data_IF_502647514259
#
_entry.id   IF_502647514259
#
_cell.length_a   1.000
_cell.length_b   1.000
_cell.length_c   1.000
_cell.angle_alpha   90.00
_cell.angle_beta   90.00
_cell.angle_gamma   90.00
#
_symmetry.space_group_name_H-M   'P 1'
#
loop_
_entity.id
_entity.type
_entity.pdbx_description
1 polymer ?
#
# COMPACT_ATOMS: atom_id res chain seq x y z
N UNK A 1 -5.24 -22.77 -40.94
CA UNK A 1 -6.70 -22.38 -40.44
C UNK A 1 -6.76 -22.33 -39.38
N UNK A 2 -6.36 -22.00 -38.44
CA UNK A 2 -4.90 -20.84 -38.16
C UNK A 2 -4.50 -20.46 -36.79
N UNK A 3 -3.32 -19.89 -36.23
CA UNK A 3 -2.82 -19.59 -35.19
C UNK A 3 -3.33 -18.12 -34.73
N UNK A 4 -4.35 -18.06 -34.51
CA UNK A 4 -4.80 -16.70 -34.65
C UNK A 4 -6.44 -17.19 -33.62
N UNK A 5 -6.62 -17.65 -32.51
CA UNK A 5 -7.27 -17.06 -31.54
C UNK A 5 -7.01 -15.89 -30.84
N UNK A 6 -8.18 -15.15 -31.15
CA UNK A 6 -7.82 -14.01 -30.32
C UNK A 6 -8.24 -14.29 -28.41
N UNK A 7 -6.98 -14.61 -27.78
CA UNK A 7 -7.54 -14.38 -26.28
C UNK A 7 -8.21 -13.57 -26.13
N UNK A 8 -8.74 -12.58 -26.02
CA UNK A 8 -9.25 -11.92 -26.00
C UNK A 8 -9.20 -10.25 -27.06
N UNK A 9 -10.82 -8.97 -26.10
CA UNK A 9 -9.78 -7.84 -26.84
C UNK A 9 -9.99 -6.83 -25.23
N UNK A 10 -8.70 -6.29 -26.04
CA UNK A 10 -8.63 -4.87 -25.45
C UNK A 10 -9.43 -3.46 -25.82
N UNK A 11 -9.87 -3.07 -25.48
CA UNK A 11 -10.76 -2.02 -25.58
C UNK A 11 -10.24 -0.53 -24.71
N UNK A 12 -9.81 0.69 -25.79
CA UNK A 12 -10.04 1.89 -24.98
C UNK A 12 -11.41 2.54 -24.94
N UNK A 13 -12.19 3.18 -24.04
CA UNK A 13 -13.71 3.01 -24.04
C UNK A 13 -13.14 4.99 -23.52
N UNK A 14 -14.40 5.38 -24.07
CA UNK A 14 -14.51 6.85 -23.31
C UNK A 14 -15.48 6.93 -22.34
N UNK A 15 -15.27 7.83 -21.27
CA UNK A 15 -16.05 7.91 -19.93
C UNK A 15 -17.78 7.54 -20.14
N UNK A 16 -18.04 7.37 -21.22
CA UNK A 16 -19.66 7.35 -21.27
C UNK A 16 -19.59 5.60 -21.85
N UNK A 17 -19.14 4.77 -21.42
CA UNK A 17 -18.92 3.59 -21.83
C UNK A 17 -18.91 3.22 -23.59
N UNK A 18 -18.66 4.22 -23.94
CA UNK A 18 -18.36 3.99 -25.33
C UNK A 18 -16.91 3.59 -26.03
N UNK A 19 -16.79 2.00 -26.73
CA UNK A 19 -15.65 1.96 -27.42
C UNK A 19 -15.17 3.13 -28.27
N UNK A 20 -13.54 3.26 -28.54
CA UNK A 20 -13.30 4.10 -29.16
C UNK A 20 -12.60 3.37 -30.41
N UNK A 21 -11.15 2.79 -29.31
CA UNK A 21 -10.79 1.71 -30.02
C UNK A 21 -10.18 0.46 -29.46
N UNK A 22 -10.15 -0.82 -30.71
CA UNK A 22 -9.83 -2.10 -29.99
C UNK A 22 -8.47 -2.67 -30.23
N UNK A 23 -7.79 -3.28 -29.73
CA UNK A 23 -6.60 -4.30 -30.15
C UNK A 23 -6.58 -5.80 -29.52
N UNK A 24 -6.83 -6.19 -30.66
CA UNK A 24 -6.68 -7.86 -30.27
C UNK A 24 -5.58 -8.31 -29.19
N UNK A 25 -6.19 -9.31 -28.54
CA UNK A 25 -5.31 -9.79 -27.65
C UNK A 25 -4.28 -11.36 -27.97
N UNK A 26 -3.47 -10.96 -28.48
CA UNK A 26 -2.85 -12.23 -29.10
C UNK A 26 -1.56 -12.92 -28.56
N UNK A 27 -1.44 -12.53 -27.48
CA UNK A 27 -0.15 -13.33 -26.40
C UNK A 27 -1.37 -13.17 -24.60
N UNK A 28 -0.53 -14.69 -23.93
CA UNK A 28 -0.96 -14.46 -22.96
C UNK A 28 -0.67 -13.39 -21.44
N UNK A 29 -2.18 -13.21 -21.31
CA UNK A 29 -2.01 -12.22 -20.03
C UNK A 29 -2.55 -10.57 -20.58
N UNK A 30 -2.83 -9.77 -20.05
CA UNK A 30 -3.06 -8.19 -19.89
C UNK A 30 -2.07 -7.82 -19.83
N UNK A 31 -1.47 -7.61 -21.23
CA UNK A 31 0.40 -7.09 -21.08
C UNK A 31 -0.35 -4.85 -21.49
N UNK A 32 0.54 -4.46 -20.71
CA UNK A 32 -0.17 -3.13 -20.22
C UNK A 32 0.78 -2.82 -22.35
N UNK A 33 1.12 -3.25 -22.79
CA UNK A 33 1.56 -3.14 -24.11
C UNK A 33 0.68 -2.64 -24.87
N UNK A 34 -0.55 -3.52 -24.51
CA UNK A 34 -2.50 -3.04 -25.20
C UNK A 34 -2.74 -2.14 -25.13
N UNK A 35 -2.35 -1.14 -23.67
CA UNK A 35 -2.41 -0.15 -23.36
C UNK A 35 -1.78 1.29 -23.94
N UNK A 36 -0.66 0.83 -24.42
CA UNK A 36 0.15 2.08 -24.35
C UNK A 36 -0.06 1.48 -26.17
N UNK A 37 -0.46 0.79 -26.78
CA UNK A 37 -0.83 0.74 -28.45
C UNK A 37 -1.94 1.93 -28.85
N UNK A 38 -3.17 1.38 -27.63
CA UNK A 38 -4.32 2.23 -27.88
C UNK A 38 -3.99 3.42 -27.83
N UNK A 39 -3.38 3.95 -26.41
CA UNK A 39 -2.91 5.73 -26.78
C UNK A 39 -2.06 6.05 -27.63
N UNK A 40 -1.30 5.20 -28.38
CA UNK A 40 -0.17 5.89 -29.73
C UNK A 40 -1.79 5.88 -30.56
N UNK A 41 -2.58 5.30 -30.66
CA UNK A 41 -2.90 5.28 -31.57
C UNK A 41 -4.39 6.59 -31.58
N UNK A 42 -5.02 6.53 -30.58
CA UNK A 42 -5.76 8.04 -29.94
C UNK A 42 -4.99 9.02 -29.97
N UNK A 43 -3.82 9.06 -29.89
CA UNK A 43 -2.91 10.41 -29.99
C UNK A 43 -2.88 10.50 -31.47
N UNK A 44 -2.54 9.72 -32.08
CA UNK A 44 -2.65 9.96 -33.84
C UNK A 44 -3.94 10.75 -34.12
N UNK A 45 -4.94 10.82 -33.54
CA UNK A 45 -6.80 11.21 -34.28
C UNK A 45 -6.85 12.32 -33.25
N UNK A 46 -5.68 12.68 -32.28
CA UNK A 46 -6.72 13.56 -31.78
C UNK A 46 -6.17 15.04 -31.47
N UNK A 47 -6.21 16.39 -31.43
CA UNK A 47 -5.31 17.35 -31.67
C UNK A 47 -4.28 17.54 -31.10
N UNK A 48 -3.16 18.38 -31.73
CA UNK A 48 -1.85 18.43 -30.55
C UNK A 48 -1.74 18.94 -29.38
N UNK A 49 -3.02 19.42 -29.08
CA UNK A 49 -2.58 20.33 -27.72
C UNK A 49 -4.20 19.93 -26.46
N UNK A 50 -4.71 18.71 -27.25
CA UNK A 50 -5.45 17.72 -26.11
C UNK A 50 -5.17 17.12 -24.89
N UNK A 51 -5.15 17.09 -24.17
CA UNK A 51 -4.76 16.41 -23.13
C UNK A 51 -5.90 15.80 -23.00
N UNK A 52 -5.22 14.55 -22.57
CA UNK A 52 -6.36 13.38 -21.79
C UNK A 52 -6.14 12.76 -20.96
N UNK A 53 -7.30 12.43 -19.81
CA UNK A 53 -7.10 11.75 -18.78
C UNK A 53 -7.20 10.43 -19.01
N UNK A 54 -6.60 9.39 -18.26
CA UNK A 54 -6.58 8.03 -18.86
C UNK A 54 -6.59 7.51 -17.36
N UNK A 55 -8.14 6.48 -17.16
CA UNK A 55 -8.29 5.72 -16.37
C UNK A 55 -7.98 4.47 -16.70
N UNK A 56 -7.09 3.95 -15.77
CA UNK A 56 -6.35 2.63 -16.06
C UNK A 56 -6.03 1.74 -15.04
N UNK A 57 -6.47 0.51 -14.98
CA UNK A 57 -6.28 -0.27 -13.44
C UNK A 57 -4.63 -0.74 -12.75
N UNK A 58 -3.86 -0.70 -13.61
CA UNK A 58 -2.35 -0.19 -13.29
C UNK A 58 -1.41 0.95 -14.08
N UNK A 59 -2.42 2.28 -13.86
CA UNK A 59 -2.19 3.34 -14.72
C UNK A 59 -0.71 3.58 -13.83
N UNK A 60 -1.09 3.70 -12.26
CA UNK A 60 0.03 4.20 -11.68
C UNK A 60 1.41 3.61 -12.00
N UNK A 61 1.25 2.09 -12.50
CA UNK A 61 2.69 1.39 -13.20
C UNK A 61 2.99 1.61 -14.12
N UNK A 62 1.99 2.23 -15.21
CA UNK A 62 2.38 2.22 -16.46
C UNK A 62 2.94 3.99 -16.47
N UNK A 63 2.48 4.83 -15.74
CA UNK A 63 2.93 5.93 -15.78
C UNK A 63 4.48 6.03 -15.22
N UNK A 64 5.09 5.30 -14.01
CA UNK A 64 5.95 4.94 -13.85
C UNK A 64 6.85 4.35 -14.69
N UNK A 65 6.51 3.39 -15.34
CA UNK A 65 7.69 2.84 -16.58
C UNK A 65 8.08 4.08 -17.94
N UNK A 66 7.36 4.73 -17.94
CA UNK A 66 7.22 6.15 -18.88
C UNK A 66 8.19 6.81 -18.32
N UNK A 67 7.83 7.38 -17.10
CA UNK A 67 9.27 7.90 -16.40
C UNK A 67 10.48 7.16 -16.59
N UNK A 68 10.21 5.93 -16.37
CA UNK A 68 11.76 5.25 -16.24
C UNK A 68 12.27 4.84 -17.62
N UNK A 69 11.60 4.96 -18.87
CA UNK A 69 12.15 4.27 -19.82
C UNK A 69 11.30 4.83 -21.10
N UNK A 70 11.77 5.45 -22.26
CA UNK A 70 11.54 5.98 -22.99
C UNK A 70 11.12 5.29 -24.26
N UNK A 71 9.19 5.08 -23.49
CA UNK A 71 8.30 3.74 -24.42
C UNK A 71 7.29 4.86 -25.26
N UNK A 72 6.94 5.82 -24.64
CA UNK A 72 5.77 6.66 -25.14
C UNK A 72 7.08 8.52 -25.47
N UNK A 73 6.66 8.65 -26.50
CA UNK A 73 7.23 10.14 -26.92
C UNK A 73 6.96 11.38 -25.89
N UNK A 74 7.77 12.31 -25.81
CA UNK A 74 7.36 12.93 -24.74
C UNK A 74 6.66 14.02 -25.00
N UNK A 75 5.75 14.31 -26.12
CA UNK A 75 4.40 14.95 -26.74
C UNK A 75 3.39 14.39 -26.18
N UNK A 76 3.24 12.87 -26.22
CA UNK A 76 2.05 11.93 -25.66
C UNK A 76 2.16 12.23 -24.12
N UNK A 77 4.01 11.88 -23.41
CA UNK A 77 3.39 11.52 -21.97
C UNK A 77 3.01 13.01 -21.28
N UNK A 78 3.30 13.99 -21.41
CA UNK A 78 2.82 15.72 -20.64
C UNK A 78 1.89 15.80 -21.25
N UNK A 79 1.28 15.17 -22.15
CA UNK A 79 -0.43 15.62 -22.20
C UNK A 79 -1.05 14.92 -21.73
N UNK A 80 -0.69 13.37 -21.00
CA UNK A 80 -1.67 12.24 -20.30
C UNK A 80 -1.69 12.83 -18.61
N UNK A 81 -3.31 12.97 -18.35
CA UNK A 81 -3.55 12.76 -16.70
C UNK A 81 -3.34 11.37 -16.60
N UNK A 82 -2.81 10.37 -15.56
CA UNK A 82 -2.94 8.92 -14.89
C UNK A 82 -4.16 9.49 -13.92
N UNK A 83 -5.26 8.68 -13.92
CA UNK A 83 -6.48 8.02 -13.25
C UNK A 83 -6.14 6.67 -12.82
N UNK A 84 -6.36 6.07 -11.12
CA UNK A 84 -6.48 4.63 -11.01
C UNK A 84 -7.39 4.15 -10.09
N UNK A 85 -8.29 4.00 -10.14
CA UNK A 85 -9.30 3.34 -9.68
C UNK A 85 -8.90 2.60 -8.17
N UNK A 86 -9.79 3.53 -7.16
CA UNK A 86 -9.51 3.15 -5.65
C UNK A 86 -10.38 1.13 -5.52
N UNK A 87 -11.09 0.97 -6.37
CA UNK A 87 -11.67 -0.31 -6.44
C UNK A 87 -10.61 -1.50 -6.34
N UNK A 88 -9.28 -1.23 -6.18
CA UNK A 88 -8.10 -1.93 -6.04
C UNK A 88 -6.99 -1.09 -5.52
N UNK A 89 -7.15 0.18 -4.43
CA UNK A 89 -6.50 1.05 -3.31
C UNK A 89 -5.67 0.49 -2.74
N UNK A 90 -5.65 -1.27 -2.55
CA UNK A 90 -4.81 -1.90 -2.00
C UNK A 90 -4.07 -2.96 -2.80
N UNK A 91 -4.23 -3.03 -4.51
CA UNK A 91 -3.26 -3.62 -5.02
C UNK A 91 -2.07 -2.54 -5.60
N UNK A 92 -1.87 -1.45 -5.49
CA UNK A 92 -1.49 -0.02 -5.63
C UNK A 92 -0.60 0.48 -4.63
N UNK A 93 0.48 0.99 -4.54
CA UNK A 93 1.47 1.58 -3.53
C UNK A 93 0.92 2.74 -3.21
N UNK A 94 1.03 3.02 -1.82
CA UNK A 94 0.35 4.52 -1.25
C UNK A 94 0.48 5.54 -1.59
N UNK A 95 1.15 5.82 -2.40
CA UNK A 95 1.28 7.02 -3.87
C UNK A 95 0.71 7.19 -4.18
N UNK A 96 -0.05 5.96 -4.77
CA UNK A 96 -1.71 6.28 -5.05
C UNK A 96 -2.72 6.65 -4.50
N UNK A 97 -2.52 6.46 -3.52
CA UNK A 97 -3.59 6.98 -2.64
C UNK A 97 -3.55 8.56 -2.40
N UNK A 98 -2.16 9.25 -2.73
CA UNK A 98 -2.45 10.07 -2.38
C UNK A 98 -3.03 11.58 -3.63
N UNK A 99 -3.01 10.83 -4.60
CA UNK A 99 -3.39 11.39 -6.19
C UNK A 99 -4.87 11.13 -6.29
N UNK A 100 -5.75 9.96 -5.24
CA UNK A 100 -6.89 9.72 -6.12
C UNK A 100 -7.85 11.13 -5.42
N UNK A 101 -8.65 11.55 -6.61
CA UNK A 101 -9.95 12.43 -6.91
C UNK A 101 -11.28 11.79 -7.16
N UNK A 102 -11.07 10.56 -8.29
CA UNK A 102 -11.94 10.05 -9.22
C UNK A 102 -13.13 9.35 -8.58
N UNK A 103 -12.74 9.07 -7.94
CA UNK A 103 -13.67 7.84 -7.41
C UNK A 103 -14.50 8.00 -6.31
N UNK A 104 -14.32 9.04 -6.25
CA UNK A 104 -15.74 9.67 -4.98
C UNK A 104 -16.52 10.12 -5.72
N UNK A 105 -16.38 10.70 -6.86
CA UNK A 105 -17.13 11.59 -8.06
C UNK A 105 -18.10 10.16 -8.82
N UNK A 106 -17.08 9.35 -9.13
CA UNK A 106 -17.79 8.11 -9.50
C UNK A 106 -18.48 7.02 -9.12
N UNK A 107 -17.91 6.94 -7.46
CA UNK A 107 -19.03 5.76 -6.45
C UNK A 107 -20.51 5.53 -6.55
N UNK A 108 -21.29 6.58 -7.23
CA UNK A 108 -22.55 5.95 -7.50
C UNK A 108 -22.62 5.12 -8.89
N UNK A 109 -21.45 5.40 -9.93
CA UNK A 109 -21.83 5.16 -11.53
C UNK A 109 -21.63 3.75 -11.06
N UNK A 110 -20.63 3.41 -10.45
CA UNK A 110 -19.93 2.04 -10.13
C UNK A 110 -20.92 0.85 -10.09
N UNK A 111 -22.24 0.95 -9.59
CA UNK A 111 -23.07 0.12 -9.60
C UNK A 111 -23.76 -0.14 -10.77
N UNK A 112 -23.84 0.93 -11.63
CA UNK A 112 -24.64 0.67 -12.59
C UNK A 112 -23.61 0.39 -13.89
N UNK A 113 -22.76 0.14 -13.64
CA UNK A 113 -22.02 -0.36 -14.98
C UNK A 113 -21.78 -1.71 -14.32
N UNK A 114 -22.05 -2.34 -13.57
CA UNK A 114 -21.40 -3.69 -12.95
C UNK A 114 -21.89 -5.21 -13.74
N UNK A 115 -23.19 -4.97 -14.23
CA UNK A 115 -23.99 -5.87 -14.50
C UNK A 115 -24.90 -5.58 -15.98
N UNK A 116 -25.03 -6.93 -16.90
CA UNK A 116 -25.91 -6.96 -18.27
C UNK A 116 -27.41 -6.53 -17.93
N UNK A 117 -27.77 -5.86 -16.56
CA UNK A 117 -29.43 -5.60 -16.34
C UNK A 117 -29.07 -4.06 -16.05
N UNK A 118 -28.31 -3.01 -16.67
CA UNK A 118 -27.93 -1.80 -16.14
C UNK A 118 -29.53 -1.21 -16.59
N UNK A 119 -30.70 -1.16 -17.34
CA UNK A 119 -31.85 -0.46 -17.36
C UNK A 119 -32.86 -0.77 -15.66
N UNK A 120 -32.80 -1.62 -15.64
CA UNK A 120 -33.14 -2.01 -14.23
C UNK A 120 -33.11 -1.40 -13.17
N UNK A 121 -31.43 -1.89 -12.86
CA UNK A 121 -30.55 -1.29 -11.79
C UNK A 121 -30.53 0.37 -11.71
N UNK A 122 -30.21 0.93 -13.28
CA UNK A 122 -30.66 2.31 -13.23
C UNK A 122 -31.88 3.20 -12.98
N UNK A 123 -33.04 2.44 -12.81
CA UNK A 123 -34.01 2.98 -12.12
C UNK A 123 -34.41 2.60 -10.78
N UNK A 124 -34.33 1.63 -10.04
CA UNK A 124 -34.07 2.01 -8.83
C UNK A 124 -33.12 2.52 -8.50
N UNK A 125 -31.92 2.82 -8.58
CA UNK A 125 -31.34 3.34 -8.03
C UNK A 125 -31.21 5.21 -8.42
N UNK A 126 -31.67 5.55 -9.61
CA UNK A 126 -32.49 7.00 -9.82
C UNK A 126 -33.10 7.35 -9.12
N UNK A 127 -34.21 6.10 -8.47
CA UNK A 127 -35.40 6.61 -7.14
C UNK A 127 -34.69 7.13 -6.08
N UNK A 128 -33.69 5.93 -5.75
CA UNK A 128 -33.13 6.32 -4.49
C UNK A 128 -32.27 7.47 -4.89
N UNK A 129 -32.22 8.17 -5.45
CA UNK A 129 -30.68 9.12 -5.86
C UNK A 129 -30.87 10.13 -4.80
N UNK A 130 -32.21 10.79 -5.17
CA UNK A 130 -32.44 11.83 -4.22
C UNK A 130 -32.54 11.51 -2.54
N UNK A 131 -33.11 10.25 -2.34
CA UNK A 131 -32.41 9.87 -0.50
C UNK A 131 -31.05 10.26 -0.45
N UNK A 132 -30.40 9.75 -1.17
CA UNK A 132 -29.02 9.73 -0.52
C UNK A 132 -28.34 10.42 -0.62
N UNK A 133 -28.70 11.56 -1.95
CA UNK A 133 -27.97 12.54 -1.86
C UNK A 133 -28.27 13.71 -0.91
N UNK A 134 -29.92 13.62 -0.58
CA UNK A 134 -30.01 14.49 1.36
C UNK A 134 -29.50 13.90 2.24
N UNK A 135 -29.16 12.24 2.38
CA UNK A 135 -28.42 11.89 3.47
C UNK A 135 -27.08 12.05 3.38
N UNK A 136 -26.53 11.87 2.31
CA UNK A 136 -25.02 12.25 1.91
C UNK A 136 -24.63 13.80 1.90
N UNK A 137 -25.59 14.39 1.63
CA UNK A 137 -25.34 16.55 1.50
C UNK A 137 -25.84 16.82 2.64
N UNK A 138 -26.92 16.14 3.82
CA UNK A 138 -27.41 16.54 4.74
C UNK A 138 -26.68 15.92 6.04
N UNK A 139 -26.87 14.99 6.39
CA UNK A 139 -26.76 14.86 8.13
C UNK A 139 -24.43 14.44 7.76
N UNK A 140 -24.20 13.51 6.85
CA UNK A 140 -23.08 13.10 6.49
C UNK A 140 -21.88 14.23 6.62
N UNK A 141 -22.43 15.25 5.79
CA UNK A 141 -21.87 16.61 5.34
C UNK A 141 -21.14 17.37 6.31
N UNK A 142 -22.24 17.59 7.68
CA UNK A 142 -21.92 17.91 8.48
C UNK A 142 -21.49 17.27 9.75
N UNK A 143 -21.36 15.96 9.52
CA UNK A 143 -20.58 15.56 10.60
C UNK A 143 -18.70 15.32 10.16
N UNK A 144 -18.86 14.89 9.23
CA UNK A 144 -17.34 15.58 8.13
C UNK A 144 -16.81 16.67 8.85
N UNK A 145 -17.68 17.78 8.26
CA UNK A 145 -17.24 18.92 8.77
C UNK A 145 -16.56 19.20 10.10
N UNK A 146 -17.63 18.67 10.90
CA UNK A 146 -17.62 19.06 12.71
C UNK A 146 -15.84 17.48 12.65
N UNK A 147 -15.90 17.02 12.17
CA UNK A 147 -14.42 16.00 12.27
C UNK A 147 -13.66 16.82 12.17
N UNK A 148 -13.48 17.23 10.75
CA UNK A 148 -12.53 18.09 10.49
C UNK A 148 -12.09 19.65 11.59
N UNK A 149 -12.97 20.23 11.61
CA UNK A 149 -12.99 20.88 13.02
C UNK A 149 -12.30 20.72 14.06
N UNK A 150 -12.48 19.33 14.59
CA UNK A 150 -12.01 18.90 15.37
C UNK A 150 -10.76 18.58 15.60
N UNK A 151 -10.20 18.32 14.43
CA UNK A 151 -8.68 18.22 13.73
C UNK A 151 -7.60 19.10 13.71
N UNK A 152 -8.88 20.39 13.22
CA UNK A 152 -8.00 21.86 13.55
C UNK A 152 -7.52 22.02 14.91
N UNK A 153 -8.78 21.88 16.07
CA UNK A 153 -8.21 22.36 17.16
C UNK A 153 -7.21 21.19 17.82
N UNK A 154 -6.58 20.18 17.81
CA UNK A 154 -5.72 19.71 18.39
C UNK A 154 -4.18 19.83 17.58
N UNK A 155 -4.64 20.88 15.95
CA UNK A 155 -3.13 21.44 15.37
C UNK A 155 -2.85 23.08 15.42
N UNK A 156 -1.39 23.20 15.72
CA UNK A 156 -1.18 24.94 15.75
C UNK A 156 -1.16 25.10 14.60
N UNK A 157 -1.14 24.83 13.51
CA UNK A 157 -0.67 25.36 12.23
C UNK A 157 -1.67 25.97 11.62
N UNK A 158 -1.74 27.39 10.77
CA UNK A 158 -2.78 27.62 9.97
C UNK A 158 -3.06 26.12 8.54
N UNK A 159 -4.21 26.51 8.38
CA UNK A 159 -4.66 25.91 7.01
C UNK A 159 -3.83 25.74 5.78
N UNK A 160 -3.07 27.64 5.46
CA UNK A 160 -2.17 27.32 4.40
C UNK A 160 -0.78 26.81 4.96
N UNK A 161 -0.21 26.97 5.98
CA UNK A 161 0.49 25.86 6.19
C UNK A 161 0.55 24.66 6.37
N UNK A 162 -0.27 24.09 6.42
CA UNK A 162 -1.05 22.46 6.15
C UNK A 162 -0.86 22.26 4.50
N UNK A 163 -1.48 23.48 4.13
CA UNK A 163 -1.42 22.84 2.33
C UNK A 163 -0.28 22.84 1.81
N UNK A 164 1.05 23.81 2.40
CA UNK A 164 2.43 23.94 2.10
C UNK A 164 2.95 22.30 2.46
N UNK A 165 2.87 21.77 3.61
CA UNK A 165 2.90 20.52 4.30
C UNK A 165 2.49 19.36 4.11
N UNK A 166 1.27 19.63 3.13
CA UNK A 166 0.31 18.71 2.11
C UNK A 166 1.26 18.36 0.83
N UNK A 167 1.66 19.27 0.12
CA UNK A 167 2.20 19.46 -1.18
C UNK A 167 3.64 19.21 -0.81
N UNK A 168 4.35 19.32 0.23
CA UNK A 168 5.70 18.62 0.92
C UNK A 168 5.62 16.96 0.63
N UNK A 169 4.56 16.61 1.31
CA UNK A 169 4.67 15.29 1.63
C UNK A 169 4.69 14.64 0.32
N UNK A 170 3.19 15.22 -0.92
CA UNK A 170 3.25 14.80 -1.89
C UNK A 170 4.27 14.56 -2.72
N UNK A 171 5.14 15.29 -2.90
CA UNK A 171 6.60 15.78 -3.63
C UNK A 171 7.29 14.48 -3.14
N UNK A 172 7.70 14.45 -1.66
CA UNK A 172 7.88 13.33 -0.83
C UNK A 172 8.04 11.92 -1.72
N UNK A 173 6.41 11.60 -1.33
CA UNK A 173 6.15 10.12 -1.47
C UNK A 173 5.59 9.86 -2.54
N UNK A 174 5.78 11.21 -3.84
CA UNK A 174 5.38 10.63 -5.36
C UNK A 174 6.98 10.73 -6.31
N UNK A 175 7.84 10.73 -5.19
CA UNK A 175 9.17 10.70 -5.83
C UNK A 175 9.97 9.55 -6.28
N UNK A 176 10.49 9.87 -7.63
CA UNK A 176 10.74 8.74 -8.05
C UNK A 176 11.99 7.72 -7.50
N UNK A 177 12.37 7.78 -6.28
CA UNK A 177 13.58 7.86 -5.29
C UNK A 177 12.89 6.90 -4.41
N UNK A 178 11.78 7.08 -3.91
CA UNK A 178 11.00 6.37 -2.70
C UNK A 178 11.21 4.48 -2.92
N UNK A 179 10.67 4.41 -4.38
CA UNK A 179 10.83 2.85 -5.08
C UNK A 179 12.03 2.09 -5.14
N UNK A 180 12.73 1.73 -4.15
CA UNK A 180 13.69 0.35 -4.25
C UNK A 180 14.16 -0.39 -5.81
N UNK A 181 15.19 -0.22 -5.93
CA UNK A 181 15.24 -1.42 -7.28
C UNK A 181 14.83 -2.75 -6.94
N UNK A 182 14.29 -3.49 -8.23
CA UNK A 182 13.66 -4.98 -7.66
C UNK A 182 14.36 -5.54 -7.35
N UNK A 183 15.63 -5.60 -7.56
CA UNK A 183 16.83 -6.47 -7.26
C UNK A 183 17.04 -6.81 -6.01
N UNK A 184 17.14 -5.15 -5.66
CA UNK A 184 17.31 -4.68 -3.79
C UNK A 184 16.12 -5.42 -3.25
N UNK A 185 14.80 -5.57 -3.46
CA UNK A 185 13.77 -5.91 -2.95
C UNK A 185 13.88 -7.08 -2.54
N UNK A 186 14.06 -7.85 -3.64
CA UNK A 186 14.37 -9.36 -3.55
C UNK A 186 15.04 -9.98 -2.48
N UNK A 187 16.58 -9.42 -2.88
CA UNK A 187 17.35 -9.66 -1.54
C UNK A 187 17.14 -9.32 -0.14
N UNK A 188 16.33 -8.17 0.21
CA UNK A 188 16.12 -7.68 1.20
C UNK A 188 14.79 -8.84 2.08
N UNK A 189 14.21 -9.02 1.03
CA UNK A 189 13.11 -10.40 1.12
C UNK A 189 13.78 -11.85 1.35
N UNK A 190 14.98 -11.85 1.11
CA UNK A 190 15.40 -13.41 1.41
C UNK A 190 15.92 -13.01 2.85
N UNK A 191 16.80 -11.89 3.05
CA UNK A 191 16.95 -11.61 4.09
C UNK A 191 15.76 -11.40 5.47
N UNK A 192 15.15 -10.77 5.39
CA UNK A 192 13.28 -11.06 5.85
C UNK A 192 12.91 -12.44 6.64
N UNK A 193 13.43 -13.58 5.05
CA UNK A 193 12.99 -15.16 5.33
C UNK A 193 14.04 -15.96 6.70
N UNK A 194 15.16 -15.32 6.21
CA UNK A 194 16.42 -15.58 6.88
C UNK A 194 16.48 -15.30 8.32
N UNK A 195 16.11 -14.10 8.22
CA UNK A 195 15.55 -13.59 9.93
C UNK A 195 14.61 -14.22 10.71
N UNK A 196 13.30 -14.44 10.06
CA UNK A 196 12.20 -15.31 10.34
C UNK A 196 12.60 -16.57 10.99
N UNK A 197 13.38 -17.50 10.42
CA UNK A 197 13.96 -18.74 10.53
C UNK A 197 14.76 -18.59 11.86
N UNK A 198 16.01 -17.42 11.88
CA UNK A 198 16.26 -17.25 13.06
C UNK A 198 15.85 -17.06 14.03
N UNK A 199 14.69 -16.02 13.82
CA UNK A 199 13.19 -15.94 15.54
C UNK A 199 13.32 -17.10 15.83
N UNK A 200 12.89 -18.12 14.72
CA UNK A 200 12.54 -19.34 15.37
C UNK A 200 13.50 -20.51 16.39
N UNK A 201 14.84 -20.59 15.71
CA UNK A 201 15.70 -21.13 16.07
C UNK A 201 15.56 -20.40 17.75
N UNK A 202 15.93 -19.46 17.62
CA UNK A 202 16.01 -18.64 18.60
C UNK A 202 14.94 -19.26 20.15
N UNK A 203 13.71 -18.92 20.15
CA UNK A 203 12.75 -19.43 20.40
C UNK A 203 12.68 -21.37 20.86
N UNK A 204 13.09 -21.94 19.78
CA UNK A 204 13.27 -23.24 19.81
C UNK A 204 14.40 -23.57 21.16
N UNK A 205 15.87 -22.46 20.89
CA UNK A 205 16.76 -22.55 22.02
C UNK A 205 16.14 -22.30 23.58
N UNK A 206 15.47 -21.17 23.61
CA UNK A 206 15.21 -20.80 24.89
C UNK A 206 14.00 -21.64 25.46
N UNK A 207 13.11 -22.44 24.71
CA UNK A 207 12.40 -23.31 24.79
C UNK A 207 13.36 -24.88 25.45
N UNK A 208 13.95 -25.03 24.84
CA UNK A 208 15.17 -26.56 24.94
C UNK A 208 16.08 -25.54 25.99
N UNK A 209 16.71 -24.70 26.27
CA UNK A 209 17.25 -24.56 27.90
C UNK A 209 16.19 -24.30 28.60
N UNK A 210 15.06 -24.23 28.83
CA UNK A 210 14.07 -24.13 29.50
C UNK A 210 13.72 -25.73 30.26
N UNK A 211 13.23 -26.52 29.16
CA UNK A 211 12.92 -28.08 29.51
C UNK A 211 14.49 -28.80 29.81
N UNK A 212 15.39 -28.28 29.56
CA UNK A 212 16.43 -29.00 29.97
C UNK A 212 17.63 -28.32 30.99
N UNK A 213 17.13 -27.66 31.84
CA UNK A 213 16.94 -26.82 33.35
C UNK A 213 16.81 -28.11 34.14
N UNK A 214 15.78 -29.26 33.91
CA UNK A 214 15.10 -30.41 35.00
C UNK A 214 16.24 -31.48 34.51
N UNK A 215 16.05 -31.75 33.40
CA UNK A 215 17.04 -33.15 33.17
C UNK A 215 17.95 -32.89 32.27
N UNK A 216 19.56 -33.65 32.34
CA UNK A 216 20.37 -33.80 31.66
C UNK A 216 20.51 -35.32 31.56
N UNK A 217 20.37 -35.23 29.76
CA UNK A 217 20.74 -36.34 29.19
C UNK A 217 21.66 -35.58 28.09
N UNK A 218 23.21 -36.18 28.58
CA UNK A 218 24.67 -36.06 27.65
C UNK A 218 23.77 -35.80 26.00
N UNK A 219 23.09 -36.68 25.01
CA UNK A 219 22.50 -36.29 24.27
C UNK A 219 21.19 -35.35 23.91
N UNK A 220 20.75 -34.55 24.95
CA UNK A 220 20.19 -33.18 24.78
C UNK A 220 20.92 -31.94 24.90
N UNK A 221 22.29 -32.56 25.70
CA UNK A 221 23.12 -30.96 25.69
C UNK A 221 23.79 -30.86 24.08
N UNK A 222 23.72 -32.41 23.38
CA UNK A 222 24.51 -32.08 22.03
C UNK A 222 23.71 -31.11 21.29
N UNK A 223 22.43 -32.21 21.38
CA UNK A 223 21.28 -31.55 20.51
C UNK A 223 21.07 -29.47 20.33
N UNK A 224 21.26 -29.62 21.69
CA UNK A 224 21.19 -27.79 22.09
C UNK A 224 22.45 -27.22 21.57
N UNK A 225 23.48 -27.89 21.83
CA UNK A 225 25.06 -27.32 21.38
C UNK A 225 24.86 -27.57 19.74
N UNK A 226 24.77 -28.39 18.89
CA UNK A 226 24.35 -28.32 17.99
C UNK A 226 23.17 -27.29 16.86
N UNK A 227 22.07 -26.85 17.85
CA UNK A 227 21.21 -25.44 17.51
C UNK A 227 21.95 -24.21 17.33
N UNK A 228 23.05 -24.25 19.00
CA UNK A 228 23.30 -23.08 19.35
C UNK A 228 24.40 -22.59 17.92
N UNK A 229 25.21 -23.89 17.69
CA UNK A 229 26.06 -23.63 16.24
C UNK A 229 25.71 -23.03 14.86
N UNK A 230 24.32 -23.78 14.84
CA UNK A 230 23.35 -23.54 13.51
C UNK A 230 23.00 -22.10 13.70
N UNK A 231 22.39 -21.91 14.83
CA UNK A 231 21.91 -19.93 15.11
C UNK A 231 23.22 -19.10 14.77
N UNK A 232 24.32 -19.59 15.34
CA UNK A 232 25.38 -18.56 15.36
C UNK A 232 26.08 -18.48 13.45
N UNK A 233 25.92 -20.30 13.20
CA UNK A 233 26.38 -20.04 11.44
C UNK A 233 25.09 -19.29 10.83
N UNK A 234 23.65 -18.99 10.95
CA UNK A 234 23.16 -18.97 10.23
C UNK A 234 22.48 -17.22 10.56
N UNK A 235 23.05 -16.59 11.55
CA UNK A 235 23.38 -15.36 11.96
C UNK A 235 24.63 -14.54 11.00
N UNK A 236 25.59 -15.42 11.48
CA UNK A 236 26.82 -15.10 10.23
C UNK A 236 26.70 -14.86 8.88
N UNK A 237 25.92 -15.87 8.24
CA UNK A 237 25.20 -15.75 6.79
C UNK A 237 24.23 -14.49 6.52
N UNK A 238 23.58 -14.07 7.44
CA UNK A 238 22.58 -12.52 7.43
C UNK A 238 23.61 -11.88 7.14
N UNK A 239 24.70 -11.75 8.16
CA UNK A 239 25.78 -10.38 8.11
C UNK A 239 26.49 -10.01 6.53
N UNK A 240 26.98 -11.58 6.45
CA UNK A 240 27.64 -11.37 5.02
C UNK A 240 26.98 -11.02 4.17
N UNK A 241 25.62 -11.76 3.75
CA UNK A 241 24.62 -11.48 2.57
C UNK A 241 24.46 -10.34 2.88
N UNK A 242 23.73 -8.94 4.09
CA UNK A 242 23.67 -7.81 3.85
C UNK A 242 24.83 -6.95 3.59
N UNK A 243 26.54 -7.26 4.02
CA UNK A 243 27.93 -6.63 3.71
C UNK A 243 27.93 -6.74 2.33
N UNK A 244 27.58 -7.84 1.41
CA UNK A 244 27.81 -8.17 0.26
C UNK A 244 26.65 -7.14 -0.62
N UNK A 245 25.37 -6.89 0.28
CA UNK A 245 24.27 -5.78 -0.81
C UNK A 245 24.87 -4.70 -1.14
N UNK A 246 25.84 -4.37 -0.31
CA UNK A 246 26.82 -3.08 -1.25
C UNK A 246 25.53 -1.61 -0.78
N UNK A 247 24.73 -1.73 0.35
CA UNK A 247 23.63 -0.98 0.61
C UNK A 247 24.30 0.98 0.31
N UNK A 248 24.93 0.79 0.65
CA UNK A 248 25.78 2.33 0.67
C UNK A 248 25.82 2.97 -0.51
N UNK A 249 26.26 1.93 -1.38
CA UNK A 249 26.44 2.34 -3.17
C UNK A 249 25.14 2.72 -3.52
N UNK A 250 24.08 2.13 -3.54
CA UNK A 250 22.55 2.32 -3.55
C UNK A 250 22.02 3.51 -3.17
N UNK A 251 21.95 3.65 -1.64
CA UNK A 251 22.03 4.83 -1.63
C UNK A 251 22.85 5.54 -0.69
N UNK A 252 23.64 6.42 -1.52
CA UNK A 252 24.80 7.60 -0.94
C UNK A 252 24.82 8.20 0.51
N UNK A 253 23.03 8.71 0.38
CA UNK A 253 22.37 9.76 1.64
C UNK A 253 22.88 8.38 3.08
N UNK A 254 22.93 7.35 2.87
CA UNK A 254 22.92 6.29 4.39
C UNK A 254 24.45 5.70 4.33
N UNK A 255 25.75 6.39 3.85
CA UNK A 255 26.85 5.92 4.09
C UNK A 255 27.42 6.29 5.19
N UNK A 256 27.24 7.37 5.62
CA UNK A 256 27.46 7.80 7.37
C UNK A 256 26.79 7.27 8.13
N UNK A 257 25.79 6.24 8.15
CA UNK A 257 25.10 5.82 8.91
C UNK A 257 26.00 4.63 9.85
N UNK A 258 25.63 3.91 10.76
CA UNK A 258 26.19 2.81 11.56
C UNK A 258 25.73 1.61 10.60
N UNK A 259 26.16 0.52 10.26
CA UNK A 259 25.65 -0.78 9.00
C UNK A 259 24.72 -1.14 9.94
N UNK A 260 24.81 -1.68 11.37
CA UNK A 260 23.77 -1.99 11.75
C UNK A 260 22.17 -1.68 11.95
N UNK A 261 22.33 -0.04 12.09
CA UNK A 261 21.38 0.88 11.99
C UNK A 261 20.70 0.80 10.43
N UNK A 262 21.20 0.88 9.59
CA UNK A 262 20.73 1.06 8.13
C UNK A 262 19.96 -0.60 7.80
N UNK A 263 21.01 -1.64 8.52
CA UNK A 263 20.18 -3.07 8.56
C UNK A 263 18.62 -3.29 8.67
N UNK A 264 18.76 -2.31 9.97
CA UNK A 264 17.69 -2.76 11.08
C UNK A 264 16.61 -1.90 10.29
N UNK A 265 16.50 -0.80 9.65
CA UNK A 265 16.01 0.46 9.05
C UNK A 265 15.15 0.07 7.76
N UNK A 266 16.14 -0.73 7.13
CA UNK A 266 15.73 -1.53 5.24
C UNK A 266 14.70 -2.98 5.92
N UNK A 267 15.08 -2.97 7.05
CA UNK A 267 14.52 -4.66 7.17
C UNK A 267 12.73 -4.74 7.61
N UNK A 268 12.96 -3.05 8.97
CA UNK A 268 12.11 -2.89 9.03
C UNK A 268 10.91 -2.04 8.17
N UNK A 269 11.06 -1.33 7.34
CA UNK A 269 10.81 -1.44 5.78
C UNK A 269 10.10 -2.07 5.08
N UNK A 270 10.80 -3.16 4.57
CA UNK A 270 10.56 -4.32 3.99
C UNK A 270 9.34 -5.01 4.66
N UNK A 271 9.73 -5.34 6.08
CA UNK A 271 8.40 -6.24 7.12
C UNK A 271 7.09 -5.51 7.04
N UNK A 272 7.54 -3.90 6.88
CA UNK A 272 5.92 -2.61 6.84
C UNK A 272 5.43 -3.21 5.53
N UNK A 273 6.16 -3.19 4.63
CA UNK A 273 5.48 -3.32 3.43
C UNK A 273 4.73 -4.98 2.73
N UNK A 274 5.52 -5.67 3.72
CA UNK A 274 4.82 -7.27 4.03
C UNK A 274 3.92 -7.43 4.65
N UNK A 275 3.23 -7.06 5.86
CA UNK A 275 2.49 -6.41 6.48
C UNK A 275 1.29 -5.51 6.00
N UNK A 276 1.55 -4.38 5.46
CA UNK A 276 0.64 -4.14 4.32
C UNK A 276 -0.14 -4.54 3.20
N UNK A 277 0.65 -5.58 2.73
CA UNK A 277 -0.09 -6.33 1.35
C UNK A 277 -0.71 -7.49 2.33
N UNK A 278 -0.19 -7.97 3.39
CA UNK A 278 -1.28 -9.29 4.19
C UNK A 278 -2.50 -8.47 4.40
N UNK A 279 -1.95 -7.65 5.28
CA UNK A 279 -2.92 -7.11 6.02
C UNK A 279 -4.55 -6.55 4.87
N UNK A 280 -4.01 -6.31 3.66
CA UNK A 280 -4.93 -5.50 2.80
C UNK A 280 -5.36 -6.94 2.11
N UNK A 281 -4.77 -8.20 2.10
CA UNK A 281 -5.58 -8.98 1.36
C UNK A 281 -6.50 -9.61 2.09
N UNK A 282 -6.65 -9.68 3.61
CA UNK A 282 -7.48 -10.17 4.64
C UNK A 282 -8.46 -8.97 4.59
N UNK A 283 -7.89 -7.50 4.93
CA UNK A 283 -9.07 -6.60 4.53
C UNK A 283 -10.05 -7.12 3.48
N UNK A 284 -8.98 -7.12 2.14
CA UNK A 284 -10.12 -7.51 1.33
C UNK A 284 -11.18 -8.46 1.39
N UNK A 285 -10.61 -9.52 1.63
CA UNK A 285 -11.52 -10.50 2.17
C UNK A 285 -12.83 -10.40 2.90
N UNK A 286 -12.43 -9.74 3.94
CA UNK A 286 -13.10 -9.22 5.33
C UNK A 286 -14.63 -8.38 4.32
N UNK A 287 -14.35 -7.29 3.55
CA UNK A 287 -14.99 -6.56 2.84
C UNK A 287 -15.89 -7.38 1.28
N UNK A 288 -15.40 -8.43 1.03
CA UNK A 288 -16.51 -9.23 0.06
C UNK A 288 -17.32 -10.14 0.90
N UNK A 289 -16.89 -10.14 1.91
CA UNK A 289 -17.62 -11.25 3.29
C UNK A 289 -18.75 -9.59 3.68
N UNK A 290 -18.64 -8.56 3.64
CA UNK A 290 -19.46 -8.27 4.00
C UNK A 290 -20.34 -6.86 3.25
N UNK A 291 -19.74 -7.02 1.74
CA UNK A 291 -20.79 -6.79 0.46
C UNK A 291 -22.02 -7.67 -0.22
N UNK A 292 -21.42 -9.05 0.79
CA UNK A 292 -22.45 -10.01 -0.15
C UNK A 292 -23.92 -9.94 0.75
N UNK A 293 -24.69 -9.90 -0.56
CA UNK A 293 -26.03 -9.24 -0.35
C UNK A 293 -26.94 -9.89 0.93
N UNK A 294 -27.50 -8.77 1.74
CA UNK A 294 -28.04 -8.42 2.99
C UNK A 294 -27.20 -8.26 4.55
N UNK A 295 -25.88 -7.60 4.04
CA UNK A 295 -25.11 -7.14 5.82
C UNK A 295 -24.86 -7.72 6.68
N UNK A 296 -24.53 -7.15 7.48
CA UNK A 296 -24.17 -8.63 8.89
C UNK A 296 -24.98 -9.25 8.93
N UNK A 297 -26.15 -9.20 8.88
CA UNK A 297 -27.13 -10.46 9.10
C UNK A 297 -28.28 -11.33 8.33
N UNK A 298 -27.53 -11.48 6.93
CA UNK A 298 -28.35 -12.03 5.92
C UNK A 298 -27.42 -13.26 5.10
N UNK A 299 -27.75 -14.21 5.27
CA UNK A 299 -26.58 -15.68 5.19
C UNK A 299 -26.55 -15.68 3.55
N UNK A 300 -25.53 -15.24 2.79
CA UNK A 300 -25.30 -15.67 1.51
C UNK A 300 -24.78 -16.74 2.17
N UNK A 301 -25.67 -18.17 1.65
CA UNK A 301 -24.65 -19.03 2.07
C UNK A 301 -24.12 -19.63 3.13
N UNK A 302 -24.49 -19.90 3.60
CA UNK A 302 -23.74 -19.88 5.44
C UNK A 302 -22.54 -20.64 5.14
N UNK A 303 -22.15 -22.20 4.51
CA UNK A 303 -20.79 -22.63 3.73
C UNK A 303 -19.73 -21.65 3.55
N UNK A 304 -20.25 -20.98 2.55
CA UNK A 304 -18.95 -19.57 2.02
C UNK A 304 -18.72 -18.82 3.00
N UNK A 305 -19.56 -18.20 3.61
CA UNK A 305 -19.10 -17.22 4.77
C UNK A 305 -18.52 -17.89 5.71
N UNK A 306 -18.85 -18.83 6.35
CA UNK A 306 -18.23 -19.95 6.97
C UNK A 306 -16.61 -20.19 6.70
N UNK A 307 -16.59 -20.43 5.39
CA UNK A 307 -15.40 -20.82 4.64
C UNK A 307 -14.28 -19.63 4.42
N UNK A 308 -15.10 -18.10 4.26
CA UNK A 308 -13.93 -17.31 4.45
C UNK A 308 -13.48 -16.60 6.06
N UNK A 309 -14.55 -17.14 7.18
CA UNK A 309 -14.40 -16.38 8.19
C UNK A 309 -13.46 -17.54 8.31
N UNK A 310 -13.18 -18.69 8.61
CA UNK A 310 -12.10 -19.60 8.76
C UNK A 310 -11.34 -19.67 8.04
N UNK A 311 -10.96 -18.78 6.75
CA UNK A 311 -10.26 -18.88 5.78
C UNK A 311 -8.65 -17.70 6.36
N UNK A 312 -9.85 -16.66 6.76
CA UNK A 312 -9.11 -15.39 7.70
C UNK A 312 -8.67 -15.75 9.16
N UNK A 313 -9.39 -15.91 9.83
CA UNK A 313 -8.86 -16.39 10.74
C UNK A 313 -7.60 -17.15 11.22
N UNK A 314 -7.63 -18.78 10.51
CA UNK A 314 -6.63 -19.26 9.97
C UNK A 314 -5.10 -18.47 9.96
N UNK A 315 -5.61 -17.08 8.41
CA UNK A 315 -4.48 -16.18 8.89
C UNK A 315 -4.13 -14.95 9.16
N UNK A 316 -4.59 -14.86 10.38
CA UNK A 316 -4.56 -14.02 11.15
C UNK A 316 -3.64 -13.94 12.47
N UNK A 317 -3.16 -14.95 12.43
CA UNK A 317 -2.28 -15.20 13.33
C UNK A 317 -0.71 -15.12 13.04
N UNK A 318 -0.80 -15.39 11.83
CA UNK A 318 0.58 -15.10 11.46
C UNK A 318 1.16 -12.93 10.70
N UNK A 319 0.18 -12.64 10.80
CA UNK A 319 -0.29 -11.49 10.43
C UNK A 319 0.15 -10.83 11.80
N UNK A 320 -0.71 -10.70 13.15
CA UNK A 320 -0.41 -10.59 14.17
C UNK A 320 1.09 -10.61 14.52
N UNK A 321 1.62 -11.78 14.35
CA UNK A 321 3.43 -12.52 14.70
C UNK A 321 4.13 -11.34 13.70
N UNK A 322 3.43 -10.90 12.48
CA UNK A 322 4.38 -10.19 11.60
C UNK A 322 4.69 -8.57 12.69
N UNK A 323 2.99 -8.01 12.96
CA UNK A 323 3.24 -6.96 12.90
C UNK A 323 4.11 -6.72 14.85
N UNK A 324 4.03 -8.27 15.65
CA UNK A 324 4.34 -8.15 16.96
C UNK A 324 6.18 -7.81 16.34
N UNK A 325 6.80 -8.33 15.60
CA UNK A 325 7.93 -8.26 14.90
C UNK A 325 8.19 -7.02 14.48
N UNK A 326 7.69 -6.28 13.95
CA UNK A 326 7.78 -4.72 13.37
C UNK A 326 7.83 -4.31 14.51
N UNK A 327 6.70 -4.12 15.46
CA UNK A 327 6.86 -3.15 16.88
C UNK A 327 8.15 -3.53 17.94
N UNK A 328 8.52 -4.51 17.74
CA UNK A 328 10.05 -5.00 18.72
C UNK A 328 11.03 -4.33 17.83
N UNK A 329 10.99 -5.02 16.35
CA UNK A 329 11.96 -3.95 15.55
C UNK A 329 11.82 -2.33 15.49
N UNK A 330 10.81 -1.75 15.95
CA UNK A 330 10.72 -0.32 16.25
C UNK A 330 11.44 -0.21 17.30
N UNK A 331 11.25 -1.02 18.48
CA UNK A 331 11.80 -0.41 19.88
C UNK A 331 13.14 -0.10 19.76
N UNK A 332 14.13 -1.68 19.31
CA UNK A 332 15.24 -2.29 18.43
C UNK A 332 15.87 -0.88 18.39
N UNK A 333 15.12 -0.23 16.84
CA UNK A 333 16.34 1.15 15.80
C UNK A 333 15.88 2.36 16.71
N UNK A 334 14.97 2.32 17.96
CA UNK A 334 14.69 3.51 18.49
C UNK A 334 16.16 3.58 19.72
N UNK A 335 16.09 2.39 19.87
CA UNK A 335 17.36 2.44 21.08
C UNK A 335 18.86 2.34 20.61
N UNK A 336 19.10 2.34 19.19
CA UNK A 336 19.88 2.36 18.10
C UNK A 336 20.24 4.16 17.79
N UNK A 337 19.04 4.45 17.77
CA UNK A 337 18.89 6.09 17.03
C UNK A 337 19.49 6.74 17.72
N UNK A 338 20.26 7.88 16.53
CA UNK A 338 20.80 9.11 17.18
C UNK A 338 20.01 10.08 16.86
N UNK A 339 19.87 11.47 17.15
CA UNK A 339 19.04 12.50 16.98
C UNK A 339 19.89 13.29 15.66
N UNK A 340 21.24 13.21 15.41
CA UNK A 340 21.94 13.80 14.48
C UNK A 340 21.36 12.79 12.96
N UNK A 341 21.35 11.76 12.96
CA UNK A 341 20.76 11.16 11.84
C UNK A 341 19.67 11.25 10.77
N UNK A 342 18.51 12.56 11.79
CA UNK A 342 17.76 13.24 11.11
C UNK A 342 16.65 12.11 10.22
N UNK A 343 16.72 11.23 10.75
CA UNK A 343 15.76 10.38 10.02
C UNK A 343 14.43 9.80 11.08
N UNK A 344 13.26 9.67 11.04
CA UNK A 344 11.96 10.12 11.60
C UNK A 344 12.34 8.33 12.06
N UNK A 345 11.64 8.08 13.53
CA UNK A 345 11.81 6.81 13.77
C UNK A 345 10.21 6.64 13.56
N UNK A 346 9.92 5.14 13.12
CA UNK A 346 8.43 4.43 12.76
C UNK A 346 7.59 3.90 13.80
N UNK A 347 6.52 4.44 14.05
CA UNK A 347 5.73 4.29 15.21
C UNK A 347 5.18 2.89 14.69
N UNK A 348 4.96 2.09 16.28
CA UNK A 348 4.32 0.95 16.52
C UNK A 348 2.64 0.63 15.76
N UNK A 349 2.92 -0.38 15.60
CA UNK A 349 1.04 -0.75 14.77
C UNK A 349 0.73 -1.81 15.72
N UNK A 350 -0.87 -1.52 15.90
CA UNK A 350 -1.72 -1.97 16.75
C UNK A 350 -1.75 -3.69 16.34
N UNK A 351 -1.65 -4.42 17.36
CA UNK A 351 -1.66 -5.94 16.99
C UNK A 351 -2.38 -6.75 16.90
N UNK A 352 -4.16 -5.97 16.91
CA UNK A 352 -5.05 -6.94 16.70
C UNK A 352 -5.51 -5.95 15.13
N UNK A 353 -5.93 -6.94 14.50
CA UNK A 353 -6.65 -6.79 12.89
C UNK A 353 -7.83 -5.83 12.91
N UNK A 354 -8.63 -5.97 14.08
CA UNK A 354 -9.73 -5.02 13.64
C UNK A 354 -9.12 -3.08 13.92
N UNK A 355 -8.18 -3.41 15.21
CA UNK A 355 -7.71 -1.76 15.41
C UNK A 355 -6.40 -1.39 14.11
N UNK A 356 -5.94 -2.58 13.73
CA UNK A 356 -5.07 -1.71 12.48
C UNK A 356 -6.22 -1.88 11.57
N UNK A 357 -7.00 -1.73 10.83
CA UNK A 357 -7.54 -1.88 9.72
C UNK A 357 -7.85 -0.60 9.82
N UNK A 358 -7.75 0.25 10.89
CA UNK A 358 -8.19 2.07 11.22
C UNK A 358 -7.30 2.83 11.34
N UNK A 359 -5.95 1.73 11.45
CA UNK A 359 -4.61 2.77 11.82
C UNK A 359 -4.19 3.28 10.89
N UNK A 360 -3.91 4.60 10.91
CA UNK A 360 -3.20 5.09 9.19
C UNK A 360 -1.98 5.33 9.09
N UNK A 361 -0.95 4.20 10.30
CA UNK A 361 0.35 4.21 10.03
C UNK A 361 0.45 2.80 9.63
N UNK A 362 -0.39 1.92 9.40
CA UNK A 362 -0.28 0.45 8.67
C UNK A 362 0.04 1.37 6.88
N UNK A 363 -0.42 2.23 6.28
CA UNK A 363 -0.80 2.66 4.94
C UNK A 363 0.56 3.44 4.53
N UNK A 364 1.05 4.42 5.95
CA UNK A 364 2.36 5.05 5.77
C UNK A 364 3.37 4.21 5.67
N UNK A 365 4.94 4.69 4.55
CA UNK A 365 5.89 4.09 4.34
C UNK A 365 6.66 4.37 5.89
N UNK A 366 7.85 3.41 5.76
CA UNK A 366 8.85 3.69 6.79
C UNK A 366 9.55 4.60 5.77
N UNK A 367 10.15 6.15 6.63
CA UNK A 367 10.91 6.72 5.77
C UNK A 367 12.44 6.46 5.99
N UNK A 368 13.58 6.49 4.93
CA UNK A 368 14.90 6.00 5.07
C UNK A 368 15.80 7.02 4.89
N UNK A 369 15.78 7.87 4.36
CA UNK A 369 16.62 9.40 3.97
C UNK A 369 16.80 10.14 4.77
N UNK A 370 17.91 10.34 5.41
CA UNK A 370 18.14 11.38 6.44
C UNK A 370 17.65 12.44 5.86
N UNK A 371 16.92 13.32 6.60
CA UNK A 371 16.71 15.29 6.44
C UNK A 371 17.86 15.81 6.61
N UNK A 372 18.58 16.77 5.61
CA UNK A 372 19.49 17.42 4.94
C UNK A 372 19.29 18.69 6.25
N UNK A 373 18.27 19.13 6.51
CA UNK A 373 17.47 20.26 7.36
C UNK A 373 17.14 19.77 8.44
N UNK A 374 15.67 19.66 8.31
CA UNK A 374 15.08 19.12 9.74
C UNK A 374 13.93 18.38 9.37
N UNK A 375 13.47 17.36 10.03
CA UNK A 375 12.61 16.31 9.82
C UNK A 375 10.98 17.45 9.82
N UNK A 376 10.08 17.25 8.40
CA UNK A 376 8.71 17.68 7.76
C UNK A 376 8.16 17.25 9.01
N UNK A 377 6.87 18.80 9.39
CA UNK A 377 6.01 18.41 10.33
C UNK A 377 5.45 17.54 10.24
N UNK A 378 4.82 17.05 8.57
CA UNK A 378 3.75 16.04 8.06
C UNK A 378 4.47 15.15 8.38
N UNK A 379 5.74 14.40 8.45
CA UNK A 379 6.13 13.70 8.68
C UNK A 379 6.24 12.87 10.37
N UNK A 380 6.65 13.98 11.18
CA UNK A 380 7.17 13.69 12.72
C UNK A 380 6.21 14.20 13.36
N UNK A 381 5.10 15.30 13.09
CA UNK A 381 4.22 15.43 13.88
C UNK A 381 2.53 15.05 13.99
N UNK A 382 1.91 14.03 14.98
CA UNK A 382 1.05 13.45 14.72
C UNK A 382 -0.44 14.84 14.83
N UNK A 383 0.23 16.04 14.99
CA UNK A 383 -1.24 16.96 15.07
C UNK A 383 -1.10 17.37 13.81
N UNK A 384 -0.23 17.49 13.36
CA UNK A 384 0.12 18.03 11.65
C UNK A 384 -0.14 17.03 10.93
N UNK A 385 -0.35 15.95 10.73
CA UNK A 385 -0.81 14.96 9.87
C UNK A 385 -2.38 15.15 10.58
N UNK A 386 -2.84 14.79 11.71
CA UNK A 386 -4.62 14.77 11.90
C UNK A 386 -5.03 16.32 11.38
N UNK A 387 -3.95 17.51 11.14
CA UNK A 387 -4.45 18.79 10.50
C UNK A 387 -4.24 18.46 9.11
N UNK A 388 -3.68 18.57 8.58
CA UNK A 388 -3.62 17.88 7.13
C UNK A 388 -5.19 17.19 6.95
N UNK A 389 -5.40 15.62 7.29
CA UNK A 389 -6.61 14.96 7.19
C UNK A 389 -7.68 16.01 7.40
N UNK A 390 -8.17 16.64 7.95
CA UNK A 390 -8.82 17.88 8.68
C UNK A 390 -9.25 18.71 7.57
N UNK A 391 -8.03 19.60 7.18
CA UNK A 391 -7.97 19.85 6.10
C UNK A 391 -8.62 19.20 4.51
N UNK A 392 -8.19 18.44 4.24
CA UNK A 392 -8.29 17.63 2.98
C UNK A 392 -9.83 16.88 3.03
N UNK A 393 -10.52 16.71 4.55
CA UNK A 393 -12.02 16.56 4.88
C UNK A 393 -12.68 17.87 4.31
N UNK A 394 -12.60 18.61 4.96
CA UNK A 394 -12.94 19.86 4.93
C UNK A 394 -13.10 20.50 3.21
N UNK A 395 -11.85 20.29 2.66
CA UNK A 395 -11.82 21.08 0.87
C UNK A 395 -12.69 19.83 0.16
N UNK A 396 -13.09 18.38 0.77
CA UNK A 396 -13.87 17.52 0.62
C UNK A 396 -15.16 17.87 0.83
N UNK A 397 -15.55 18.12 1.95
CA UNK A 397 -16.72 18.89 2.31
C UNK A 397 -17.24 19.93 1.44
N UNK A 398 -16.64 20.90 1.15
CA UNK A 398 -16.87 22.19 -0.30
C UNK A 398 -16.80 21.82 -1.31
N UNK A 399 -16.20 20.66 -2.15
CA UNK A 399 -16.32 20.03 -3.13
C UNK A 399 -17.79 19.22 -3.52
N UNK A 400 -18.21 18.75 -2.32
CA UNK A 400 -19.71 17.95 -2.29
C UNK A 400 -20.72 18.50 -2.12
N UNK A 401 -20.78 20.14 -1.96
CA UNK A 401 -21.95 21.45 -1.48
C UNK A 401 -22.09 21.70 -2.60
#
# INVERSE_FOLDING_TARGET
MDHFDDGGLAALVCRHDIPLLFANVDTPREQQKYAIALLLRLFSLIPQKATVGVLYDVGCVLDRSLQLYDILPEDITTRIVWATSAMRAYAHQWSCQLVERLWSRLRKLIGICRGSLASTIADELKIDLGAWIRRRLGTKLEEHLQEARKAFGTCKMQIAELREQWQLQKEAQLSVRAHAPARLRKDLDALLRLQTDIDKLEKSLEHAHAEFSETTSADSIKSVEFMEESYDKMRDHVESLYASLNVQDIFPELKNLELKFVRQLLLLRNLKINIRKRAIGNLFEWDRLNQATGGRHQALGIKMHQHIRHTISKRTPALETAVKRFNRYCAELAAMHRPEWNIPLPEPLPAKLGDLRNDPGLLEDVWISPSNVEIPPWLNDPSVREGIRGMLRQDRCLEDQ
#
